data_IF_077722009583
#
_entry.id   IF_077722009583
#
_cell.length_a   1.000
_cell.length_b   1.000
_cell.length_c   1.000
_cell.angle_alpha   90.00
_cell.angle_beta   90.00
_cell.angle_gamma   90.00
#
_symmetry.space_group_name_H-M   'P 1'
#
loop_
_entity.id
_entity.type
_entity.pdbx_description
1 polymer ?
#
# COMPACT_ATOMS: atom_id res chain seq x y z
N UNK A 1 -11.16 24.98 53.77
CA UNK A 1 -11.05 25.32 52.12
C UNK A 1 -11.60 24.27 51.21
N UNK A 2 -13.27 24.99 50.94
CA UNK A 2 -13.52 24.16 49.73
C UNK A 2 -13.17 23.32 49.32
N UNK A 3 -14.10 22.34 49.24
CA UNK A 3 -14.95 20.98 48.84
C UNK A 3 -16.43 21.36 47.81
N UNK A 4 -15.79 20.88 46.15
CA UNK A 4 -16.32 21.37 45.13
C UNK A 4 -17.40 19.52 45.11
N UNK A 5 -18.94 20.14 44.80
CA UNK A 5 -19.41 18.58 44.50
C UNK A 5 -20.13 18.60 43.06
N UNK A 6 -20.30 17.12 42.69
CA UNK A 6 -20.74 16.47 41.28
C UNK A 6 -22.08 17.63 40.72
N UNK A 7 -22.12 17.60 39.59
CA UNK A 7 -23.65 17.82 38.80
C UNK A 7 -23.45 17.13 37.72
N UNK A 8 -24.84 16.25 37.45
CA UNK A 8 -25.18 15.52 36.83
C UNK A 8 -26.14 16.36 35.58
N UNK A 9 -26.07 16.15 34.40
CA UNK A 9 -27.11 17.16 33.57
C UNK A 9 -27.95 16.43 32.69
N UNK A 10 -29.16 16.22 33.28
CA UNK A 10 -30.36 15.65 32.85
C UNK A 10 -31.63 17.09 32.24
N UNK A 11 -32.12 17.08 31.32
CA UNK A 11 -33.06 18.21 30.66
C UNK A 11 -32.96 19.21 29.86
N UNK A 12 -33.49 19.92 28.94
CA UNK A 12 -34.93 19.75 28.32
C UNK A 12 -34.82 20.38 27.11
N UNK A 13 -35.95 19.92 26.31
CA UNK A 13 -36.08 20.37 24.77
C UNK A 13 -36.46 22.06 24.85
N UNK A 14 -36.47 22.21 23.97
CA UNK A 14 -37.59 23.04 22.61
C UNK A 14 -36.76 23.91 21.69
N UNK A 15 -37.60 24.05 20.54
CA UNK A 15 -37.73 24.68 19.62
C UNK A 15 -37.09 26.07 18.96
N UNK A 16 -36.93 25.88 17.64
CA UNK A 16 -36.95 27.25 17.22
C UNK A 16 -37.43 27.06 15.77
N UNK A 17 -38.11 27.97 15.17
CA UNK A 17 -38.81 28.09 13.91
C UNK A 17 -38.16 28.88 12.97
N UNK A 18 -37.98 29.05 12.16
CA UNK A 18 -37.60 29.81 11.10
C UNK A 18 -38.04 29.54 9.56
N UNK A 19 -39.03 30.19 8.93
CA UNK A 19 -39.68 30.25 7.70
C UNK A 19 -39.22 31.46 7.53
N UNK A 20 -38.89 31.22 6.02
CA UNK A 20 -38.70 32.36 4.77
C UNK A 20 -39.24 31.71 3.60
N UNK A 21 -39.90 32.46 3.05
CA UNK A 21 -40.93 32.47 2.09
C UNK A 21 -40.16 32.59 0.25
N UNK A 22 -40.62 32.42 -0.36
CA UNK A 22 -40.28 32.76 -2.11
C UNK A 22 -40.29 31.68 -3.01
N UNK A 23 -40.36 31.84 -4.60
CA UNK A 23 -41.94 31.84 -4.74
C UNK A 23 -42.35 31.58 -6.10
N UNK A 24 -42.78 31.07 -6.71
CA UNK A 24 -43.15 30.55 -8.29
C UNK A 24 -42.81 31.83 -9.26
N UNK A 25 -42.57 30.90 -10.65
CA UNK A 25 -42.88 31.76 -11.80
C UNK A 25 -42.93 30.62 -12.95
N UNK A 26 -44.30 30.51 -13.67
CA UNK A 26 -44.36 29.63 -14.42
C UNK A 26 -43.99 30.53 -15.77
N UNK A 27 -44.13 29.71 -17.50
CA UNK A 27 -43.84 29.65 -18.47
C UNK A 27 -44.40 28.47 -19.25
N UNK A 28 -44.87 28.31 -19.59
CA UNK A 28 -45.55 27.54 -20.71
C UNK A 28 -44.97 27.93 -22.16
N UNK A 29 -44.61 26.81 -23.05
CA UNK A 29 -44.34 26.92 -24.21
C UNK A 29 -44.86 25.69 -24.99
N UNK A 30 -45.60 25.55 -25.85
CA UNK A 30 -46.26 24.03 -26.76
C UNK A 30 -45.33 23.61 -28.11
N UNK A 31 -45.40 22.30 -27.88
CA UNK A 31 -44.89 21.54 -29.48
C UNK A 31 -46.17 21.43 -30.37
N UNK A 32 -45.60 21.94 -31.77
CA UNK A 32 -46.23 21.67 -32.86
C UNK A 32 -45.64 20.70 -34.00
N UNK A 33 -45.60 19.40 -34.53
CA UNK A 33 -45.50 18.98 -35.15
C UNK A 33 -45.20 19.75 -36.33
N UNK A 34 -44.13 19.41 -37.68
CA UNK A 34 -45.02 19.24 -39.12
C UNK A 34 -43.12 18.70 -39.65
N UNK A 35 -43.85 18.01 -40.85
CA UNK A 35 -42.95 17.07 -41.11
C UNK A 35 -41.75 18.11 -42.80
N UNK A 36 -40.64 17.17 -42.74
CA UNK A 36 -40.07 16.72 -44.42
C UNK A 36 -39.14 17.23 -44.57
N UNK A 37 -38.53 16.02 -45.64
CA UNK A 37 -37.14 16.28 -46.65
C UNK A 37 -35.83 16.19 -46.59
N UNK A 38 -35.41 14.72 -46.68
CA UNK A 38 -34.36 14.59 -47.29
C UNK A 38 -32.83 15.68 -48.34
N UNK A 39 -31.81 15.08 -48.70
CA UNK A 39 -30.41 16.02 -48.15
C UNK A 39 -29.97 17.00 -49.67
N UNK A 40 -28.78 17.49 -49.13
CA UNK A 40 -27.93 18.32 -50.48
C UNK A 40 -26.81 17.53 -49.99
N UNK A 41 -26.11 16.63 -50.94
CA UNK A 41 -24.78 16.21 -50.65
C UNK A 41 -23.60 17.27 -51.19
N UNK A 42 -22.75 17.71 -50.00
CA UNK A 42 -21.72 18.32 -50.49
C UNK A 42 -20.18 17.44 -50.04
N UNK A 43 -19.61 17.34 -51.62
CA UNK A 43 -18.60 16.72 -51.21
C UNK A 43 -17.15 17.48 -51.27
N UNK A 44 -17.09 17.16 -49.82
CA UNK A 44 -15.75 18.16 -49.51
C UNK A 44 -14.31 16.63 -49.08
N UNK A 45 -13.69 16.94 -50.56
CA UNK A 45 -12.31 16.13 -50.94
C UNK A 45 -11.67 15.76 -49.38
N UNK A 46 -11.56 14.56 -49.37
CA UNK A 46 -10.60 14.31 -48.22
C UNK A 46 -8.79 14.78 -48.67
N UNK A 47 -8.12 15.32 -47.88
CA UNK A 47 -6.54 15.14 -48.19
C UNK A 47 -6.01 14.09 -48.04
N UNK A 48 -5.26 13.32 -48.99
CA UNK A 48 -4.08 12.26 -48.82
C UNK A 48 -3.70 11.95 -47.54
N UNK A 49 -4.16 11.00 -47.03
CA UNK A 49 -3.36 10.32 -45.91
C UNK A 49 -2.07 9.86 -46.15
N UNK A 50 -0.64 10.79 -46.05
CA UNK A 50 0.52 10.34 -46.63
C UNK A 50 0.95 9.25 -45.42
N UNK A 51 1.53 7.94 -45.55
CA UNK A 51 1.82 6.97 -45.26
C UNK A 51 2.98 7.41 -44.33
N UNK A 52 2.61 7.53 -43.08
CA UNK A 52 3.56 7.41 -41.60
C UNK A 52 4.24 6.33 -41.55
N UNK A 53 5.51 6.45 -42.56
CA UNK A 53 6.39 5.18 -41.88
C UNK A 53 6.60 5.13 -40.57
N UNK A 54 6.37 3.92 -40.35
CA UNK A 54 6.45 3.35 -38.75
C UNK A 54 8.06 3.15 -38.62
N UNK A 55 8.05 4.46 -37.79
CA UNK A 55 9.01 4.97 -37.00
C UNK A 55 9.55 3.59 -35.90
N UNK A 56 10.50 2.97 -36.00
CA UNK A 56 10.37 2.18 -34.89
C UNK A 56 10.30 2.67 -33.24
N UNK A 57 10.01 1.71 -32.12
CA UNK A 57 9.50 2.73 -31.02
C UNK A 57 11.11 3.12 -30.34
N UNK A 58 11.34 4.36 -30.56
CA UNK A 58 12.38 4.67 -29.69
C UNK A 58 12.29 4.32 -28.70
N UNK A 59 13.55 3.92 -28.26
CA UNK A 59 13.87 3.07 -27.29
C UNK A 59 14.58 4.46 -26.29
N UNK A 60 13.83 4.94 -25.68
CA UNK A 60 13.45 6.76 -25.17
C UNK A 60 15.07 5.87 -24.16
N UNK A 61 16.05 5.76 -23.85
CA UNK A 61 17.24 5.29 -22.76
C UNK A 61 17.27 6.81 -21.78
N UNK A 62 16.25 6.85 -21.49
CA UNK A 62 15.98 9.15 -20.68
C UNK A 62 17.05 8.63 -19.61
N UNK A 63 18.35 9.29 -20.22
CA UNK A 63 19.56 9.69 -19.37
C UNK A 63 19.28 10.26 -18.03
N UNK A 64 17.97 10.91 -17.63
CA UNK A 64 18.32 11.57 -16.34
C UNK A 64 17.64 10.73 -15.70
N UNK A 65 18.03 10.78 -15.06
CA UNK A 65 18.54 10.12 -12.89
C UNK A 65 19.19 8.14 -13.13
N UNK A 66 20.53 8.19 -13.93
CA UNK A 66 21.36 7.23 -13.43
C UNK A 66 21.99 7.79 -12.60
N UNK A 67 22.28 6.91 -11.43
CA UNK A 67 23.34 7.45 -10.40
C UNK A 67 24.52 7.56 -10.81
N UNK A 68 25.48 8.14 -9.97
CA UNK A 68 26.86 8.29 -10.54
C UNK A 68 27.68 7.04 -10.57
N UNK A 69 27.16 5.92 -9.51
CA UNK A 69 28.10 4.94 -8.89
C UNK A 69 26.48 3.34 -9.40
N UNK A 70 27.04 2.53 -9.99
CA UNK A 70 26.05 1.47 -10.21
C UNK A 70 26.21 0.52 -9.14
N UNK A 71 24.52 0.06 -9.04
CA UNK A 71 24.93 -0.43 -7.81
C UNK A 71 25.21 -1.73 -7.37
N UNK A 72 25.79 -2.71 -8.58
CA UNK A 72 27.05 -3.47 -8.42
C UNK A 72 28.17 -2.67 -7.68
N UNK A 73 28.67 -1.87 -8.01
CA UNK A 73 30.33 -1.54 -7.20
C UNK A 73 29.08 -1.61 -5.78
N UNK A 74 28.28 -0.51 -5.68
CA UNK A 74 27.77 -0.18 -3.59
C UNK A 74 27.54 -1.58 -3.44
N UNK A 75 27.05 -2.87 -3.82
CA UNK A 75 27.00 -4.15 -3.51
C UNK A 75 28.36 -4.83 -3.13
N UNK A 76 29.60 -4.39 -4.22
CA UNK A 76 30.90 -4.94 -3.79
C UNK A 76 31.64 -4.56 -2.84
N UNK A 77 31.21 -2.95 -2.65
CA UNK A 77 32.10 -2.71 -1.71
C UNK A 77 31.20 -2.79 0.15
N UNK A 78 30.19 -2.74 -0.19
CA UNK A 78 29.42 -3.04 1.02
C UNK A 78 28.91 -4.44 1.70
N UNK A 79 29.15 -5.63 0.61
CA UNK A 79 28.62 -6.53 0.90
C UNK A 79 29.76 -7.75 2.04
N UNK A 80 30.93 -7.54 2.43
CA UNK A 80 31.79 -7.82 3.74
C UNK A 80 31.52 -6.76 4.61
N UNK A 81 31.04 -5.63 5.02
CA UNK A 81 30.97 -4.92 6.40
C UNK A 81 29.80 -3.93 5.84
N UNK A 82 28.38 -3.69 6.77
CA UNK A 82 27.85 -2.69 6.96
C UNK A 82 27.46 -3.12 8.49
N UNK A 83 26.74 -1.95 8.42
CA UNK A 83 26.08 -1.33 9.85
C UNK A 83 24.72 -2.37 9.77
N UNK A 84 24.36 -2.96 9.14
CA UNK A 84 22.79 -3.78 8.74
C UNK A 84 22.87 -4.61 9.10
N UNK A 85 24.09 -5.67 8.88
CA UNK A 85 24.59 -6.77 8.74
C UNK A 85 24.59 -7.85 10.24
N UNK A 86 24.06 -8.81 10.29
CA UNK A 86 24.24 -9.75 11.57
C UNK A 86 24.91 -10.57 11.02
N UNK A 87 25.79 -11.35 11.96
CA UNK A 87 26.36 -12.85 11.57
C UNK A 87 26.45 -13.98 12.97
N UNK A 88 25.50 -14.65 12.26
CA UNK A 88 25.01 -15.60 13.59
C UNK A 88 25.07 -17.37 12.96
N UNK A 89 25.89 -18.00 13.59
CA UNK A 89 25.64 -19.17 13.71
C UNK A 89 25.67 -19.94 12.09
N UNK A 90 26.42 -19.38 11.48
CA UNK A 90 26.80 -19.33 9.63
C UNK A 90 26.05 -19.25 8.78
N UNK A 91 24.94 -18.04 9.60
CA UNK A 91 24.33 -17.56 8.29
C UNK A 91 24.35 -15.92 8.74
N UNK A 92 24.34 -15.70 7.32
CA UNK A 92 24.24 -13.61 7.21
C UNK A 92 22.62 -13.11 7.27
N UNK A 93 22.56 -12.44 8.48
CA UNK A 93 21.01 -11.30 8.07
C UNK A 93 21.18 -9.91 7.75
N UNK A 94 20.25 -9.29 7.48
CA UNK A 94 20.44 -8.05 7.00
C UNK A 94 19.30 -7.32 7.80
N UNK A 95 19.33 -6.24 8.73
CA UNK A 95 18.15 -5.54 9.45
C UNK A 95 17.63 -4.04 8.28
N UNK A 96 17.75 -4.39 7.34
CA UNK A 96 17.69 -3.13 6.48
C UNK A 96 16.58 -3.23 6.62
N UNK A 97 16.21 -1.78 6.47
CA UNK A 97 14.03 -1.30 6.60
C UNK A 97 13.74 -1.76 5.00
N UNK A 98 14.44 -1.81 3.74
CA UNK A 98 14.08 -2.23 2.47
C UNK A 98 14.47 -3.59 2.05
N UNK A 99 14.51 -4.64 3.03
CA UNK A 99 15.01 -5.98 2.84
C UNK A 99 13.56 -7.13 3.36
N UNK A 100 12.55 -7.98 2.56
CA UNK A 100 12.28 -8.74 2.56
C UNK A 100 11.91 -10.07 3.20
N UNK A 101 12.85 -10.04 3.13
CA UNK A 101 13.19 -11.79 3.42
C UNK A 101 14.90 -11.79 4.84
N UNK A 102 14.96 -10.54 5.03
CA UNK A 102 15.68 -10.21 6.22
C UNK A 102 17.65 -10.86 5.82
N UNK A 103 17.85 -11.42 4.97
CA UNK A 103 19.09 -12.06 4.32
C UNK A 103 19.88 -11.05 3.84
N UNK A 104 20.89 -11.12 3.99
CA UNK A 104 21.90 -10.71 3.10
C UNK A 104 22.51 -11.03 1.81
N UNK A 105 21.78 -10.45 1.41
CA UNK A 105 22.13 -10.71 -0.21
C UNK A 105 21.79 -9.75 -1.50
N UNK A 106 22.05 -10.08 -2.16
CA UNK A 106 22.90 -8.92 -3.61
C UNK A 106 21.04 -8.43 -3.94
N UNK A 107 20.09 -9.49 -3.88
CA UNK A 107 18.78 -9.65 -4.49
C UNK A 107 18.22 -8.47 -4.08
N UNK A 108 18.32 -8.44 -2.50
CA UNK A 108 17.33 -7.95 -0.80
C UNK A 108 17.74 -6.73 -0.42
N UNK A 109 19.30 -6.61 -1.04
CA UNK A 109 19.66 -5.37 -0.05
C UNK A 109 19.34 -4.18 -0.87
N UNK A 110 18.47 -3.71 -0.07
CA UNK A 110 17.45 -2.19 -0.36
C UNK A 110 18.68 -1.28 -0.40
N UNK A 111 19.72 -1.15 0.80
CA UNK A 111 20.35 0.15 0.68
C UNK A 111 20.77 0.17 -0.66
N UNK A 112 21.59 -0.61 -1.34
CA UNK A 112 22.67 -1.16 -2.70
C UNK A 112 21.27 -0.65 -3.83
N UNK A 113 20.40 -1.49 -3.90
CA UNK A 113 19.10 -1.21 -5.35
C UNK A 113 18.76 -0.04 -5.00
N UNK A 114 18.89 0.71 -7.04
CA UNK A 114 17.65 1.77 -7.42
C UNK A 114 16.25 1.40 -6.86
N UNK A 115 15.69 0.26 -7.04
CA UNK A 115 14.65 -0.58 -6.67
C UNK A 115 14.59 -1.18 -5.50
N UNK A 116 13.74 -1.25 -4.70
CA UNK A 116 13.77 -1.90 -3.44
C UNK A 116 12.19 -1.47 -3.11
N UNK A 117 11.72 -2.35 -2.31
CA UNK A 117 10.48 -2.80 -1.28
C UNK A 117 10.85 -3.27 -0.01
N UNK A 118 10.14 -2.57 0.87
CA UNK A 118 10.23 -2.76 2.03
C UNK A 118 8.63 -2.89 2.75
N UNK A 119 8.44 -3.71 3.64
CA UNK A 119 7.04 -3.47 4.33
C UNK A 119 7.38 -3.91 5.80
N UNK A 120 6.97 -2.80 6.41
CA UNK A 120 7.38 -2.64 8.03
C UNK A 120 5.76 -2.68 8.65
N UNK A 121 5.19 -2.66 9.91
CA UNK A 121 4.29 -2.23 10.79
C UNK A 121 4.58 -1.16 11.55
N UNK A 122 3.78 0.04 11.05
CA UNK A 122 4.03 1.17 12.00
C UNK A 122 3.59 1.08 13.44
N UNK A 123 3.68 1.88 13.97
CA UNK A 123 3.34 1.85 15.82
C UNK A 123 1.48 1.55 16.23
N UNK A 124 1.04 2.29 14.91
CA UNK A 124 -0.22 2.24 15.01
C UNK A 124 -0.61 0.73 14.34
N UNK A 125 -0.08 -0.23 14.29
CA UNK A 125 -0.62 -1.68 13.53
C UNK A 125 -0.80 -1.18 12.35
N UNK A 126 -0.67 -0.40 11.56
CA UNK A 126 -0.96 -0.47 9.91
C UNK A 126 0.52 -0.82 9.33
N UNK A 127 0.01 -1.72 8.29
CA UNK A 127 1.15 -1.71 7.10
C UNK A 127 1.83 -0.62 6.31
N UNK A 128 2.94 -0.22 6.62
CA UNK A 128 3.73 0.74 5.77
C UNK A 128 4.64 0.16 4.87
N UNK A 129 4.51 -0.10 3.41
CA UNK A 129 4.77 -0.83 1.82
C UNK A 129 5.72 0.59 1.69
N UNK A 130 6.95 0.50 1.89
CA UNK A 130 7.48 1.46 1.19
C UNK A 130 8.62 1.21 -0.16
N UNK A 131 8.45 2.25 -0.69
CA UNK A 131 9.13 2.12 -2.48
C UNK A 131 10.40 3.44 -2.70
N UNK A 132 11.27 2.68 -3.23
CA UNK A 132 12.26 3.79 -3.89
C UNK A 132 11.64 4.14 -5.34
N UNK A 133 11.95 5.40 -5.62
CA UNK A 133 12.16 6.41 -6.61
C UNK A 133 13.59 6.17 -7.38
N UNK A 134 13.45 5.38 -8.86
CA UNK A 134 14.72 5.34 -9.31
C UNK A 134 15.09 6.51 -9.57
N UNK A 135 14.34 7.65 -10.14
CA UNK A 135 14.84 9.22 -10.42
C UNK A 135 15.26 9.91 -9.54
N UNK A 136 15.07 9.76 -8.44
CA UNK A 136 15.56 10.30 -7.33
C UNK A 136 16.77 9.84 -6.71
N UNK A 137 17.40 8.70 -6.83
CA UNK A 137 18.40 8.20 -6.24
C UNK A 137 19.66 9.29 -5.41
N UNK A 138 19.82 10.31 -6.41
CA UNK A 138 20.33 11.22 -5.21
C UNK A 138 20.28 12.31 -4.86
N UNK A 139 18.94 12.44 -4.10
CA UNK A 139 18.02 13.04 -3.18
C UNK A 139 17.69 11.98 -2.03
N UNK A 140 18.31 11.65 -1.16
CA UNK A 140 17.97 10.49 -0.03
C UNK A 140 16.84 10.86 0.67
N UNK A 141 16.57 11.95 0.99
CA UNK A 141 15.19 12.69 1.51
C UNK A 141 14.41 12.34 0.78
N UNK A 142 14.26 12.59 -0.24
CA UNK A 142 12.49 12.86 -0.97
C UNK A 142 12.85 11.33 -2.13
N UNK A 143 13.64 10.20 -1.94
CA UNK A 143 13.75 9.43 -2.31
C UNK A 143 13.15 7.79 -2.82
N UNK A 144 12.32 8.01 -1.03
CA UNK A 144 11.00 7.05 -0.76
C UNK A 144 9.90 7.49 -1.04
N UNK A 145 9.15 6.89 -1.19
CA UNK A 145 7.23 6.41 -0.95
C UNK A 145 6.93 5.25 -0.22
N UNK A 146 6.22 6.05 1.05
CA UNK A 146 5.33 5.43 2.03
C UNK A 146 4.02 5.33 1.31
N UNK A 147 3.75 3.76 1.12
CA UNK A 147 2.04 3.79 1.11
C UNK A 147 1.21 2.85 2.32
N UNK A 148 0.75 3.22 3.18
CA UNK A 148 0.27 2.96 4.45
C UNK A 148 -1.39 2.24 4.40
N UNK A 149 -1.05 0.88 4.54
CA UNK A 149 -2.83 0.35 4.74
C UNK A 149 -3.35 -0.03 6.10
N UNK A 150 -4.12 0.81 6.13
CA UNK A 150 -5.09 0.27 7.57
C UNK A 150 -4.71 -0.93 7.97
N UNK A 151 -4.49 -1.21 8.83
CA UNK A 151 -4.72 -2.48 9.99
C UNK A 151 -6.20 -3.51 9.62
N UNK A 152 -7.02 -2.79 9.62
CA UNK A 152 -8.74 -2.74 9.83
C UNK A 152 -8.62 -3.35 8.58
N UNK A 153 -8.01 -2.85 7.36
CA UNK A 153 -8.85 -3.14 5.77
C UNK A 153 -8.70 -4.61 5.80
N UNK A 154 -9.86 -4.91 4.73
CA UNK A 154 -9.60 -6.92 4.36
C UNK A 154 -8.45 -7.21 4.07
N UNK A 155 -8.09 -8.16 4.84
CA UNK A 155 -6.79 -8.61 3.96
C UNK A 155 -6.45 -8.88 2.36
N UNK A 156 -7.35 -9.22 1.97
CA UNK A 156 -7.45 -9.27 0.41
C UNK A 156 -7.06 -7.99 -0.50
N UNK A 157 -7.57 -6.41 0.14
CA UNK A 157 -7.43 -5.50 -0.35
C UNK A 157 -5.75 -4.90 -0.10
N UNK A 158 -5.15 -5.20 0.59
CA UNK A 158 -4.12 -5.63 1.21
C UNK A 158 -2.61 -6.22 0.55
N UNK A 159 -3.12 -7.46 0.20
CA UNK A 159 -2.72 -8.11 -0.19
C UNK A 159 -2.73 -7.88 -1.84
N UNK A 160 -3.93 -7.45 -2.48
CA UNK A 160 -3.67 -7.30 -4.08
C UNK A 160 -2.99 -5.87 -4.02
N UNK A 161 -3.07 -5.27 -3.47
CA UNK A 161 -2.36 -3.68 -3.00
C UNK A 161 -0.89 -3.34 -3.05
N UNK A 162 -0.29 -4.79 -2.31
CA UNK A 162 1.50 -4.72 -2.07
C UNK A 162 1.77 -5.60 -3.33
N UNK A 163 1.01 -6.75 -3.82
CA UNK A 163 1.29 -7.17 -5.36
C UNK A 163 1.14 -6.45 -6.14
N UNK A 164 0.39 -5.69 -6.31
CA UNK A 164 -0.05 -4.10 -7.42
C UNK A 164 1.19 -3.66 -7.38
N UNK A 165 1.77 -2.95 -6.45
CA UNK A 165 2.90 -2.46 -6.08
C UNK A 165 4.81 -2.49 -6.09
N UNK A 166 4.54 -3.92 -6.24
CA UNK A 166 5.73 -4.93 -6.83
C UNK A 166 5.33 -5.11 -8.55
N UNK A 167 4.57 -5.43 -8.81
CA UNK A 167 4.36 -6.06 -10.38
C UNK A 167 3.61 -5.30 -11.34
N UNK A 168 2.59 -4.46 -11.11
CA UNK A 168 1.31 -3.68 -11.99
C UNK A 168 2.32 -2.71 -12.70
N UNK A 169 3.13 -1.91 -12.57
CA UNK A 169 4.05 -1.38 -13.33
C UNK A 169 5.29 -1.71 -13.84
N UNK A 170 5.42 -3.02 -13.65
CA UNK A 170 6.86 -3.67 -13.99
C UNK A 170 7.93 -3.12 -12.75
N UNK A 171 7.92 -2.86 -12.21
CA UNK A 171 8.40 -1.97 -10.99
C UNK A 171 9.50 -3.64 -10.51
N UNK A 172 8.93 -4.62 -9.60
CA UNK A 172 10.04 -6.00 -9.38
C UNK A 172 9.34 -6.76 -8.88
N UNK A 173 8.44 -7.40 -10.08
CA UNK A 173 7.94 -8.51 -10.47
C UNK A 173 8.13 -10.21 -9.76
N UNK A 174 9.86 -10.28 -9.59
CA UNK A 174 10.71 -10.81 -8.66
C UNK A 174 10.73 -10.91 -7.03
N UNK A 175 10.24 -9.97 -6.66
CA UNK A 175 9.73 -9.88 -4.91
C UNK A 175 8.82 -9.99 -4.90
N UNK A 176 7.46 -9.75 -5.77
CA UNK A 176 5.69 -9.96 -5.51
C UNK A 176 5.84 -11.23 -4.48
N UNK A 177 6.00 -12.34 -4.72
CA UNK A 177 5.53 -13.63 -3.56
C UNK A 177 5.89 -13.16 -2.71
N UNK A 178 7.49 -12.70 -2.09
CA UNK A 178 8.13 -12.02 -1.01
C UNK A 178 7.86 -11.08 -0.08
N UNK A 179 7.03 -10.20 -0.68
CA UNK A 179 6.50 -8.99 -0.43
C UNK A 179 4.98 -9.94 -0.17
N UNK A 180 4.50 -10.28 -0.73
CA UNK A 180 2.69 -11.16 -0.07
C UNK A 180 3.35 -11.87 0.81
N UNK A 181 4.47 -12.58 1.09
CA UNK A 181 4.71 -13.33 2.09
C UNK A 181 4.90 -12.60 3.81
N UNK A 182 5.96 -11.19 3.29
CA UNK A 182 6.02 -10.45 4.72
C UNK A 182 4.65 -10.11 4.99
N UNK A 183 3.91 -9.51 4.40
CA UNK A 183 2.48 -8.54 4.63
C UNK A 183 2.09 -9.91 5.78
N UNK A 184 1.56 -11.30 4.70
CA UNK A 184 1.42 -12.01 5.64
C UNK A 184 1.74 -12.29 6.93
N UNK A 185 2.65 -12.55 6.90
CA UNK A 185 3.36 -12.15 8.42
C UNK A 185 3.20 -11.26 9.23
N UNK A 186 3.33 -9.60 9.07
CA UNK A 186 2.95 -9.22 10.25
C UNK A 186 1.54 -9.17 10.23
N UNK A 187 0.51 -9.15 9.26
CA UNK A 187 -0.57 -9.75 10.02
C UNK A 187 -0.76 -10.60 10.83
N UNK A 188 -0.47 -11.65 10.83
CA UNK A 188 -0.48 -12.77 11.81
C UNK A 188 -0.06 -12.28 12.67
N UNK A 189 1.38 -11.69 12.90
CA UNK A 189 1.65 -11.03 14.49
C UNK A 189 1.07 -10.43 14.91
N UNK A 190 0.37 -9.37 14.33
CA UNK A 190 -0.28 -8.01 15.01
C UNK A 190 -2.32 -8.89 15.70
N UNK A 191 -2.33 -10.56 15.25
CA UNK A 191 -3.16 -10.73 15.52
C UNK A 191 -2.97 -11.60 16.99
N UNK A 192 -4.59 -10.97 17.96
CA UNK A 192 -4.02 -11.49 19.09
C UNK A 192 -4.30 -12.86 19.31
N UNK A 193 -3.21 -13.88 20.40
CA UNK A 193 -3.08 -14.72 20.12
C UNK A 193 -3.92 -15.15 21.35
N UNK A 194 -5.09 -16.31 21.05
CA UNK A 194 -5.95 -17.05 21.37
C UNK A 194 -5.17 -17.72 22.59
N UNK A 195 -5.74 -17.21 24.04
CA UNK A 195 -5.00 -18.35 25.07
C UNK A 195 -4.83 -19.84 24.88
N UNK A 196 -3.91 -20.82 24.84
CA UNK A 196 -3.95 -22.32 24.65
C UNK A 196 -5.34 -22.69 25.84
N UNK A 197 -6.37 -23.53 24.56
CA UNK A 197 -7.09 -24.22 25.39
C UNK A 197 -6.56 -25.10 26.59
N UNK A 198 -7.28 -24.80 27.86
CA UNK A 198 -6.72 -25.85 28.93
C UNK A 198 -6.67 -26.86 28.49
N UNK A 199 -5.16 -27.88 28.64
CA UNK A 199 -4.94 -29.14 28.46
C UNK A 199 -5.87 -30.00 29.34
N UNK A 200 -6.92 -30.73 28.61
CA UNK A 200 -7.71 -31.54 29.64
C UNK A 200 -6.75 -32.83 30.31
N UNK A 201 -6.31 -33.20 31.17
CA UNK A 201 -5.91 -34.40 31.77
C UNK A 201 -6.30 -35.31 30.70
N UNK A 202 -5.35 -36.38 30.16
CA UNK A 202 -5.81 -37.41 29.03
C UNK A 202 -5.59 -38.40 29.47
N UNK A 203 -6.69 -39.18 29.70
CA UNK A 203 -6.74 -40.82 30.17
C UNK A 203 -7.19 -40.84 32.21
N UNK A 204 -7.92 -41.64 32.75
CA UNK A 204 -8.43 -41.97 33.78
C UNK A 204 -7.75 -41.61 34.73
N UNK A 205 -6.32 -42.20 34.89
CA UNK A 205 -5.41 -41.55 35.94
C UNK A 205 -4.79 -40.34 35.95
N UNK A 206 -4.98 -39.49 35.58
CA UNK A 206 -4.66 -38.55 35.12
C UNK A 206 -6.12 -36.79 35.55
N UNK A 207 -7.32 -37.87 35.92
CA UNK A 207 -8.06 -37.35 35.88
C UNK A 207 -8.53 -37.36 37.36
N UNK A 208 -7.89 -38.81 38.28
CA UNK A 208 -8.01 -39.14 39.74
C UNK A 208 -7.53 -38.35 40.32
N UNK A 209 -6.12 -38.46 39.39
CA UNK A 209 -4.95 -37.64 40.39
C UNK A 209 -5.44 -35.57 40.55
N UNK A 210 -6.13 -35.37 39.21
CA UNK A 210 -6.41 -33.78 39.64
C UNK A 210 -7.43 -33.75 40.57
N UNK A 211 -8.50 -34.93 41.15
CA UNK A 211 -9.24 -34.85 41.82
C UNK A 211 -9.09 -35.07 43.27
N UNK A 212 -7.87 -35.51 43.42
CA UNK A 212 -7.34 -35.86 44.53
C UNK A 212 -6.42 -34.58 45.27
N UNK A 213 -6.04 -34.00 44.12
CA UNK A 213 -5.10 -32.36 44.31
C UNK A 213 -5.92 -31.54 45.06
N UNK A 214 -7.49 -31.24 44.63
CA UNK A 214 -8.50 -29.92 44.94
C UNK A 214 -9.23 -30.56 46.30
#
# INVERSE_FOLDING_TARGET
MLASPKRKAVGLAAKSCKIIHTSEATSTTTKSLSQSRYPTASLQFLPHRSSRLDSPPAYIMSYAGRPNLSDDVVWEIARTQNSFMVKRAGVQFSRDPLNLVNKHSRKYAGFANSKAIGINATESGNIAVTTKKPAMGHRPASSTVTNTYSSTATSRKIYKGVANTAAKSGYRPDLRAEAVSRVSAIRKSQRPKKEAPVKKARGAKARKAAEESS
#
